data_IF_799515617019
#
_entry.id   IF_799515617019
#
_cell.length_a   1.000
_cell.length_b   1.000
_cell.length_c   1.000
_cell.angle_alpha   90.00
_cell.angle_beta   90.00
_cell.angle_gamma   90.00
#
_symmetry.space_group_name_H-M   'P 1'
#
loop_
_entity.id
_entity.type
_entity.pdbx_description
1 polymer ?
#
# COMPACT_ATOMS: atom_id res chain seq x y z
N UNK A 1 9.99 -20.24 -17.28
CA UNK A 1 9.49 -18.60 -18.06
C UNK A 1 8.18 -18.52 -18.26
N UNK A 2 7.04 -19.24 -18.80
CA UNK A 2 5.97 -19.38 -19.11
C UNK A 2 5.18 -20.13 -17.49
N UNK A 3 5.96 -21.06 -17.10
CA UNK A 3 5.24 -21.48 -16.09
C UNK A 3 5.08 -20.10 -14.01
N UNK A 4 6.35 -19.72 -14.30
CA UNK A 4 7.07 -18.76 -13.43
C UNK A 4 6.07 -17.18 -13.35
N UNK A 5 6.18 -16.82 -14.73
CA UNK A 5 5.12 -15.23 -15.14
C UNK A 5 3.37 -16.00 -14.54
N UNK A 6 2.66 -17.50 -14.75
CA UNK A 6 1.60 -17.48 -15.07
C UNK A 6 1.77 -17.64 -12.84
N UNK A 7 2.99 -18.19 -12.33
CA UNK A 7 2.82 -17.93 -10.51
C UNK A 7 2.70 -16.85 -10.37
N UNK A 8 3.61 -15.62 -10.72
CA UNK A 8 3.51 -14.15 -10.41
C UNK A 8 2.70 -13.70 -10.80
N UNK A 9 1.37 -14.07 -11.92
CA UNK A 9 0.49 -12.95 -11.86
C UNK A 9 -0.58 -13.87 -11.14
N UNK A 10 -0.87 -15.24 -10.79
CA UNK A 10 -1.86 -15.67 -10.17
C UNK A 10 -1.35 -15.11 -8.68
N UNK A 11 0.21 -14.63 -8.12
CA UNK A 11 0.44 -14.16 -6.54
C UNK A 11 -0.15 -12.47 -6.86
N UNK A 12 0.08 -12.01 -7.47
CA UNK A 12 -0.27 -10.25 -7.95
C UNK A 12 -1.96 -10.30 -7.73
N UNK A 13 -2.54 -11.19 -8.59
CA UNK A 13 -3.80 -11.04 -8.68
C UNK A 13 -4.92 -11.51 -7.66
N UNK A 14 -4.27 -12.17 -6.55
CA UNK A 14 -4.88 -12.74 -6.21
C UNK A 14 -4.97 -11.69 -4.78
N UNK A 15 -6.72 -12.17 -4.52
CA UNK A 15 -7.32 -10.64 -3.68
C UNK A 15 -7.34 -9.99 -4.04
N UNK A 16 -7.58 -9.69 -5.60
CA UNK A 16 -8.34 -8.34 -6.49
C UNK A 16 -9.46 -9.47 -7.03
N UNK A 17 -10.33 -8.10 -7.25
CA UNK A 17 -11.55 -8.71 -7.68
C UNK A 17 -11.89 -7.85 -9.64
N UNK A 18 -11.13 -8.83 -9.77
CA UNK A 18 -10.58 -8.32 -11.64
C UNK A 18 -12.33 -8.40 -12.09
N UNK A 19 -13.43 -8.74 -11.67
CA UNK A 19 -14.79 -9.10 -12.37
C UNK A 19 -14.88 -7.25 -12.33
N UNK A 20 -14.78 -6.37 -11.27
CA UNK A 20 -15.09 -4.98 -11.33
C UNK A 20 -14.66 -4.42 -12.36
N UNK A 21 -12.95 -4.78 -12.72
CA UNK A 21 -12.54 -4.20 -13.81
C UNK A 21 -13.13 -4.56 -15.67
N UNK A 22 -13.34 -5.81 -15.73
CA UNK A 22 -14.37 -6.28 -16.53
C UNK A 22 -15.82 -5.72 -16.70
N UNK A 23 -16.57 -5.57 -16.04
CA UNK A 23 -17.81 -4.77 -15.94
C UNK A 23 -17.70 -3.38 -16.18
N UNK A 24 -16.61 -2.71 -16.28
CA UNK A 24 -16.54 -0.60 -16.22
C UNK A 24 -17.19 -0.88 -17.85
N UNK A 25 -17.99 0.25 -18.37
CA UNK A 25 -18.10 0.58 -19.13
C UNK A 25 -16.93 1.06 -20.10
N UNK A 26 -17.54 0.96 -21.51
CA UNK A 26 -15.96 0.47 -22.41
C UNK A 26 -15.25 2.23 -22.53
N UNK A 27 -16.47 3.29 -22.20
CA UNK A 27 -15.73 4.86 -22.15
C UNK A 27 -14.24 5.02 -20.72
N UNK A 28 -15.12 4.24 -19.76
CA UNK A 28 -14.25 4.05 -18.20
C UNK A 28 -12.84 3.41 -18.69
N UNK A 29 -13.03 1.98 -19.54
CA UNK A 29 -11.84 1.30 -19.82
C UNK A 29 -11.10 2.10 -20.92
N UNK A 30 -11.29 2.95 -21.48
CA UNK A 30 -10.26 3.46 -22.16
C UNK A 30 -9.68 4.86 -21.27
N UNK A 31 -9.72 5.23 -20.28
CA UNK A 31 -9.47 6.23 -19.33
C UNK A 31 -8.96 5.56 -18.60
N UNK A 32 -8.91 3.71 -18.28
CA UNK A 32 -8.34 2.93 -17.25
C UNK A 32 -7.11 2.35 -18.58
N UNK A 33 -6.77 2.58 -19.49
CA UNK A 33 -5.75 2.58 -20.13
C UNK A 33 -4.15 3.26 -20.39
N UNK A 34 -5.01 4.78 -20.17
CA UNK A 34 -3.63 5.85 -19.46
C UNK A 34 -3.25 5.49 -18.34
N UNK A 35 -3.81 4.90 -17.45
CA UNK A 35 -2.60 4.26 -16.58
C UNK A 35 -2.19 3.19 -16.53
N UNK A 36 -2.62 2.24 -17.34
CA UNK A 36 -1.47 0.83 -18.18
C UNK A 36 -0.62 1.40 -18.82
N UNK A 37 -0.45 2.57 -19.72
CA UNK A 37 0.76 3.41 -20.17
C UNK A 37 1.64 3.76 -19.50
N UNK A 38 0.91 4.28 -18.42
CA UNK A 38 1.59 5.13 -17.05
C UNK A 38 2.60 4.08 -16.76
N UNK A 39 1.81 3.00 -16.11
CA UNK A 39 2.89 2.41 -14.99
C UNK A 39 3.70 1.54 -16.10
N UNK A 40 3.25 1.06 -18.00
CA UNK A 40 4.47 0.73 -18.30
C UNK A 40 5.88 1.57 -18.74
N UNK A 41 5.27 2.82 -18.41
CA UNK A 41 6.65 4.12 -19.06
C UNK A 41 7.22 3.59 -17.77
N UNK A 42 6.50 3.89 -16.58
CA UNK A 42 7.35 3.78 -15.22
C UNK A 42 8.14 2.83 -15.46
N UNK A 43 7.66 1.20 -16.24
CA UNK A 43 8.79 -0.07 -15.87
C UNK A 43 9.80 0.21 -16.54
N UNK A 44 9.46 0.85 -17.85
CA UNK A 44 10.55 1.11 -18.74
C UNK A 44 11.60 1.88 -17.82
N UNK A 45 10.95 2.85 -17.27
CA UNK A 45 12.27 3.93 -16.26
C UNK A 45 12.76 2.85 -15.51
N UNK A 46 12.13 2.22 -14.47
CA UNK A 46 12.51 1.53 -13.73
C UNK A 46 13.89 0.56 -14.24
N UNK A 47 13.62 -0.26 -15.34
CA UNK A 47 14.49 -1.16 -15.89
C UNK A 47 15.82 -0.29 -16.27
N UNK A 48 16.02 0.84 -16.82
CA UNK A 48 16.59 1.64 -17.51
C UNK A 48 17.52 1.94 -16.00
N UNK A 49 16.87 2.67 -14.88
CA UNK A 49 17.32 3.30 -13.52
C UNK A 49 17.29 2.91 -12.70
N UNK A 50 16.77 1.77 -12.13
CA UNK A 50 16.50 1.07 -11.35
C UNK A 50 15.19 1.94 -10.77
N UNK A 51 14.44 0.58 -9.84
CA UNK A 51 12.81 0.84 -9.28
C UNK A 51 13.27 2.37 -7.67
N UNK A 52 14.32 2.49 -7.40
CA UNK A 52 14.94 3.58 -6.54
C UNK A 52 14.76 4.43 -6.82
N UNK A 53 14.63 4.89 -8.17
CA UNK A 53 14.99 6.40 -9.09
C UNK A 53 13.61 6.71 -9.13
N UNK A 54 12.80 5.79 -9.41
CA UNK A 54 11.52 6.12 -10.30
C UNK A 54 10.69 7.63 -9.33
N UNK A 55 11.12 7.97 -8.23
CA UNK A 55 10.86 9.44 -7.59
C UNK A 55 11.45 10.87 -8.83
N UNK A 56 12.72 10.34 -9.46
CA UNK A 56 12.76 11.06 -10.67
C UNK A 56 12.46 10.72 -12.01
N UNK A 57 11.61 10.13 -11.78
CA UNK A 57 10.64 9.87 -13.29
C UNK A 57 9.83 11.00 -13.89
N UNK A 58 10.11 11.62 -15.10
CA UNK A 58 9.21 12.88 -15.44
C UNK A 58 7.63 12.21 -15.18
N UNK A 59 7.00 11.49 -15.08
CA UNK A 59 5.69 10.96 -14.95
C UNK A 59 5.39 10.74 -13.18
N UNK A 60 6.02 11.03 -12.34
CA UNK A 60 6.02 10.84 -11.22
C UNK A 60 5.00 11.72 -10.72
N UNK A 61 4.93 12.66 -11.08
CA UNK A 61 4.03 13.75 -10.91
C UNK A 61 2.70 13.55 -11.42
N UNK A 62 2.20 13.17 -12.70
CA UNK A 62 1.26 12.47 -13.29
C UNK A 62 -0.06 12.02 -12.61
N UNK A 63 0.25 11.47 -11.40
CA UNK A 63 -0.94 10.34 -10.77
C UNK A 63 -1.07 10.42 -9.47
N UNK A 64 -1.72 10.61 -8.34
CA UNK A 64 -1.61 10.95 -6.80
C UNK A 64 -1.90 9.48 -6.60
N UNK A 65 -2.32 8.23 -7.14
CA UNK A 65 -2.13 7.23 -6.54
C UNK A 65 -1.36 6.37 -7.02
N UNK A 66 -0.35 6.44 -8.07
CA UNK A 66 1.07 6.37 -8.05
C UNK A 66 2.00 6.45 -7.16
N UNK A 67 1.75 7.99 -6.93
CA UNK A 67 2.41 8.51 -6.18
C UNK A 67 2.73 8.29 -5.00
N UNK A 68 1.31 7.51 -4.33
CA UNK A 68 1.17 7.15 -3.33
C UNK A 68 1.93 5.50 -3.15
N UNK A 69 1.88 4.90 -4.19
CA UNK A 69 2.19 3.37 -4.37
C UNK A 69 3.62 3.50 -4.69
N UNK A 70 4.22 4.05 -5.23
CA UNK A 70 5.94 4.58 -5.80
C UNK A 70 7.03 4.23 -4.62
N UNK A 71 6.42 4.79 -3.61
CA UNK A 71 7.52 4.91 -2.25
C UNK A 71 7.51 3.62 -1.66
N UNK A 72 6.59 2.41 -1.94
CA UNK A 72 6.55 1.46 -1.41
C UNK A 72 8.02 0.35 -2.09
N UNK A 73 8.16 0.57 -3.98
CA UNK A 73 9.12 0.27 -4.65
C UNK A 73 10.61 0.75 -4.12
N UNK A 74 10.59 2.25 -3.93
CA UNK A 74 12.35 3.12 -3.64
C UNK A 74 12.57 2.61 -2.27
N UNK A 75 11.65 2.38 -1.14
CA UNK A 75 11.96 2.06 -0.16
C UNK A 75 12.60 0.15 0.23
N UNK A 76 12.21 -0.31 -1.27
CA UNK A 76 12.14 -2.08 -1.15
C UNK A 76 11.58 -2.23 -0.19
N UNK A 77 10.45 -2.13 0.23
CA UNK A 77 9.13 -2.52 1.25
C UNK A 77 9.50 -4.18 0.43
N UNK A 78 8.84 -5.07 0.87
CA UNK A 78 9.01 -6.72 1.11
C UNK A 78 7.73 -6.87 -0.05
N UNK A 79 7.32 -7.89 -0.71
CA UNK A 79 6.44 -7.85 -1.70
C UNK A 79 5.20 -8.47 -0.97
N UNK A 80 4.87 -8.66 0.48
CA UNK A 80 3.85 -9.45 1.19
C UNK A 80 3.38 -8.03 1.43
N UNK A 81 4.12 -7.53 2.04
CA UNK A 81 3.50 -6.00 2.70
C UNK A 81 3.12 -4.86 1.64
N UNK A 82 3.49 -4.89 0.76
CA UNK A 82 3.29 -4.39 -0.26
C UNK A 82 2.09 -4.74 -0.92
N UNK A 83 1.72 -5.98 -0.76
CA UNK A 83 0.64 -6.64 -1.62
C UNK A 83 -0.68 -6.57 -0.74
N UNK A 84 -0.43 -6.61 0.70
CA UNK A 84 -1.55 -6.42 2.00
C UNK A 84 -1.74 -4.82 2.40
N UNK A 85 -0.79 -3.75 2.11
CA UNK A 85 -1.12 -2.14 1.90
C UNK A 85 -1.89 -2.03 0.70
N UNK A 86 -1.54 -2.43 -0.12
CA UNK A 86 -2.63 -2.67 -1.94
C UNK A 86 -4.09 -3.38 -1.16
N UNK A 87 -4.38 -4.74 -1.10
CA UNK A 87 -5.38 -5.00 -0.64
C UNK A 87 -6.11 -4.12 0.36
N UNK A 88 -5.23 -3.47 1.28
CA UNK A 88 -6.40 -3.00 2.49
C UNK A 88 -7.24 -1.78 1.72
N UNK A 89 -6.21 -0.85 0.79
CA UNK A 89 -6.85 0.53 0.02
C UNK A 89 -7.61 -0.21 -0.72
N UNK A 90 -7.45 -1.29 -2.14
CA UNK A 90 -8.48 -1.69 -2.76
C UNK A 90 -10.21 -1.71 -2.01
N UNK A 91 -9.81 -2.73 -0.70
CA UNK A 91 -11.28 -2.51 0.01
C UNK A 91 -11.71 -1.67 0.88
N UNK A 92 -11.84 -0.78 0.90
CA UNK A 92 -12.04 1.01 0.52
C UNK A 92 -12.77 1.63 -0.68
N UNK A 93 -12.49 1.11 -1.43
CA UNK A 93 -13.59 1.04 -3.07
C UNK A 93 -14.42 0.53 -2.82
N UNK A 94 -15.40 0.26 -2.35
CA UNK A 94 -16.29 -0.49 -2.25
C UNK A 94 -17.73 0.04 -3.30
N UNK A 95 -17.76 1.37 -3.14
CA UNK A 95 -18.63 1.94 -3.79
C UNK A 95 -18.68 2.48 -4.98
N UNK A 96 -16.86 2.20 -5.51
CA UNK A 96 -16.92 2.77 -7.17
C UNK A 96 -16.20 1.71 -7.80
N UNK A 97 -16.83 1.43 -8.80
CA UNK A 97 -16.33 0.23 -9.59
C UNK A 97 -14.62 0.72 -10.88
N UNK A 98 -15.12 2.53 -10.89
CA UNK A 98 -14.21 3.17 -11.57
C UNK A 98 -12.91 3.53 -10.79
N UNK A 99 -12.88 3.82 -9.43
CA UNK A 99 -12.27 3.95 -8.18
C UNK A 99 -11.25 2.94 -8.23
N UNK A 100 -11.43 1.69 -7.47
CA UNK A 100 -11.71 0.56 -7.58
C UNK A 100 -10.72 -0.19 -8.93
N UNK A 101 -11.37 -0.02 -9.80
CA UNK A 101 -10.60 -0.46 -10.97
C UNK A 101 -9.09 0.66 -11.22
N UNK A 102 -8.87 1.68 -11.47
CA UNK A 102 -7.80 2.41 -11.53
C UNK A 102 -6.67 2.54 -10.47
N UNK A 103 -7.14 2.03 -9.54
CA UNK A 103 -6.09 1.76 -8.35
C UNK A 103 -6.09 0.26 -8.64
N UNK A 104 -6.77 -0.84 -8.77
CA UNK A 104 -6.14 -1.77 -9.09
C UNK A 104 -5.22 -2.00 -9.96
N UNK A 105 -5.26 -1.63 -11.76
CA UNK A 105 -4.44 -1.66 -12.07
C UNK A 105 -2.91 -0.71 -11.80
N UNK A 106 -3.26 0.18 -11.64
CA UNK A 106 -1.72 0.69 -11.09
C UNK A 106 -1.10 0.07 -9.85
N UNK A 107 -2.31 -0.79 -8.81
CA UNK A 107 -1.40 -1.38 -7.90
C UNK A 107 -0.48 -2.96 -8.35
N UNK A 108 -1.42 -3.72 -9.18
CA UNK A 108 -0.82 -4.58 -10.05
C UNK A 108 -0.11 -3.93 -10.37
N UNK A 109 0.64 -3.24 -11.25
CA UNK A 109 1.87 -2.79 -12.09
C UNK A 109 2.74 -2.53 -11.10
N UNK A 110 2.61 -1.85 -10.37
CA UNK A 110 3.83 -1.39 -9.52
C UNK A 110 4.13 -3.02 -8.26
N UNK A 111 3.34 -4.01 -8.16
CA UNK A 111 3.60 -4.82 -7.46
C UNK A 111 4.40 -6.39 -8.85
N UNK A 112 3.88 -5.94 -9.95
CA UNK A 112 4.89 -6.39 -11.18
C UNK A 112 6.35 -6.26 -11.71
N UNK A 113 6.43 -4.60 -11.30
CA UNK A 113 8.09 -3.70 -11.37
C UNK A 113 8.51 -4.47 -9.99
N UNK A 114 7.86 -4.50 -8.41
CA UNK A 114 8.63 -5.34 -7.48
C UNK A 114 9.15 -6.66 -8.02
N UNK A 115 8.24 -7.14 -8.69
CA UNK A 115 8.49 -8.56 -9.06
C UNK A 115 9.78 -8.75 -10.45
N UNK A 116 10.06 -7.71 -11.01
CA UNK A 116 10.96 -7.53 -12.17
C UNK A 116 10.68 -8.09 -13.19
N UNK A 117 9.01 -7.68 -13.61
CA UNK A 117 8.57 -8.19 -14.90
C UNK A 117 8.80 -7.05 -15.63
N UNK A 118 9.36 -7.69 -17.22
CA UNK A 118 9.66 -6.47 -17.75
C UNK A 118 8.45 -5.45 -18.48
N UNK A 119 9.04 -4.42 -18.98
CA UNK A 119 8.08 -3.66 -19.42
C UNK A 119 6.24 -3.49 -20.13
N UNK A 120 7.53 -4.35 -21.22
CA UNK A 120 6.06 -5.47 -22.14
C UNK A 120 5.73 -6.05 -21.78
N UNK A 121 5.95 -6.51 -20.73
CA UNK A 121 5.17 -8.07 -20.38
C UNK A 121 3.93 -7.38 -19.38
N UNK A 122 4.64 -6.15 -18.52
CA UNK A 122 3.62 -5.81 -18.15
C UNK A 122 2.53 -5.26 -18.72
N UNK A 123 2.67 -4.14 -19.61
CA UNK A 123 1.67 -3.25 -20.06
C UNK A 123 0.91 -4.38 -21.05
N UNK A 124 1.37 -5.57 -21.78
CA UNK A 124 0.01 -6.72 -22.35
C UNK A 124 -0.59 -7.33 -21.43
N UNK A 125 -0.45 -7.82 -20.10
CA UNK A 125 -0.80 -7.98 -18.88
C UNK A 125 -1.66 -7.32 -18.62
N UNK A 126 -1.44 -6.13 -17.97
CA UNK A 126 -2.38 -4.93 -17.37
C UNK A 126 -3.77 -4.93 -18.34
N UNK A 127 -3.05 -4.88 -20.38
CA UNK A 127 -4.00 -4.67 -21.24
C UNK A 127 -4.99 -6.07 -21.12
N UNK A 128 -5.00 -7.04 -21.35
CA UNK A 128 -5.51 -8.20 -21.26
C UNK A 128 -6.45 -8.00 -19.57
N UNK A 129 -6.43 -7.74 -18.76
CA UNK A 129 -7.16 -7.66 -17.38
C UNK A 129 -8.38 -6.47 -18.43
N UNK A 130 -8.45 -6.11 -19.20
CA UNK A 130 -9.77 -4.89 -19.21
C UNK A 130 -10.61 -5.92 -20.42
N UNK A 131 -10.61 -7.04 -20.24
CA UNK A 131 -11.60 -7.80 -21.29
C UNK A 131 -11.23 -8.24 -22.88
N UNK A 132 -11.13 -9.54 -23.35
CA UNK A 132 -11.56 -9.82 -24.44
C UNK A 132 -12.06 -8.86 -25.65
N UNK A 133 -13.61 -8.48 -25.13
CA UNK A 133 -14.54 -7.74 -25.84
C UNK A 133 -13.76 -6.44 -26.25
N UNK A 134 -13.43 -5.67 -24.87
CA UNK A 134 -12.76 -3.82 -24.97
C UNK A 134 -11.55 -4.35 -25.99
N UNK A 135 -10.80 -5.33 -26.15
CA UNK A 135 -9.43 -5.33 -26.97
C UNK A 135 -9.84 -5.50 -28.51
N UNK A 136 -10.82 -6.22 -28.58
CA UNK A 136 -10.78 -6.48 -29.99
C UNK A 136 -12.40 -6.33 -30.74
N UNK A 137 -13.42 -5.71 -30.04
CA UNK A 137 -14.35 -4.65 -30.82
C UNK A 137 -14.14 -3.01 -30.49
N UNK A 138 -13.23 -2.79 -29.69
CA UNK A 138 -13.28 -0.95 -29.36
C UNK A 138 -12.10 -0.86 -29.48
N UNK A 139 -10.64 -1.60 -29.02
CA UNK A 139 -9.42 -0.82 -29.30
C UNK A 139 -9.25 -0.90 -30.42
N UNK A 140 -9.25 -1.37 -31.72
CA UNK A 140 -8.94 -2.17 -32.70
C UNK A 140 -9.26 -0.51 -33.75
N UNK A 141 -10.88 -0.21 -32.65
CA UNK A 141 -11.29 1.13 -34.46
C UNK A 141 -10.76 2.29 -33.53
N UNK A 142 -10.17 2.54 -32.45
CA UNK A 142 -9.50 3.73 -31.67
C UNK A 142 -8.40 3.69 -32.00
N UNK A 143 -7.70 2.46 -32.91
CA UNK A 143 -6.25 2.38 -32.91
C UNK A 143 -5.33 1.98 -31.60
N UNK A 144 -4.59 0.92 -32.15
CA UNK A 144 -3.41 0.46 -31.35
C UNK A 144 -2.31 1.35 -30.78
N UNK A 145 -2.26 2.34 -31.88
CA UNK A 145 -1.53 3.61 -32.36
C UNK A 145 -1.61 4.38 -31.44
N UNK A 146 -2.81 5.03 -30.85
CA UNK A 146 -3.39 5.85 -29.93
C UNK A 146 -2.94 5.03 -28.66
N UNK A 147 -3.27 3.68 -28.36
CA UNK A 147 -2.25 3.27 -27.44
C UNK A 147 -1.01 3.21 -26.98
N UNK A 148 -0.11 3.83 -27.92
CA UNK A 148 1.41 3.92 -28.28
C UNK A 148 1.64 5.07 -28.14
N UNK A 149 0.85 6.23 -28.09
CA UNK A 149 1.14 7.50 -27.88
C UNK A 149 1.82 7.71 -26.56
N UNK A 150 2.98 8.50 -26.94
CA UNK A 150 3.72 9.18 -25.57
C UNK A 150 2.95 9.90 -24.39
N UNK A 151 2.47 10.54 -25.00
CA UNK A 151 1.54 11.57 -23.89
C UNK A 151 -0.08 10.95 -23.12
N UNK A 152 0.57 10.96 -21.72
CA UNK A 152 -0.74 10.57 -20.73
C UNK A 152 -1.32 11.63 -20.47
N UNK A 153 -2.71 11.17 -20.64
CA UNK A 153 -3.75 12.65 -20.10
C UNK A 153 -4.39 11.82 -18.88
N UNK A 154 -3.76 12.69 -18.02
CA UNK A 154 -4.66 11.75 -16.46
C UNK A 154 -5.52 12.94 -16.02
N UNK A 155 -6.67 12.55 -15.97
CA UNK A 155 -7.85 13.57 -15.36
C UNK A 155 -8.11 13.23 -13.75
N UNK A 156 -7.54 13.71 -12.36
CA UNK A 156 -7.33 13.47 -11.46
C UNK A 156 -8.61 14.11 -10.41
N UNK A 157 -9.60 13.43 -10.16
CA UNK A 157 -10.24 13.83 -9.07
C UNK A 157 -10.72 12.44 -8.13
N UNK A 158 -9.78 12.29 -7.41
CA UNK A 158 -10.33 11.22 -6.16
C UNK A 158 -10.65 12.47 -4.88
N UNK A 159 -11.81 12.43 -4.52
CA UNK A 159 -12.10 13.10 -3.16
C UNK A 159 -12.05 12.26 -1.60
N UNK A 160 -11.13 12.66 -1.06
CA UNK A 160 -10.83 11.49 0.19
C UNK A 160 -11.44 12.29 2.03
N UNK A 161 -11.35 11.52 2.26
CA UNK A 161 -12.41 11.88 4.08
C UNK A 161 -11.17 12.35 4.85
N UNK A 162 -11.39 13.43 5.57
CA UNK A 162 -10.73 14.12 6.25
C UNK A 162 -10.40 13.48 7.63
N UNK A 163 -9.19 13.45 7.94
CA UNK A 163 -8.58 13.19 9.07
C UNK A 163 -8.72 13.26 10.62
N UNK A 164 -9.53 12.94 11.58
CA UNK A 164 -9.49 13.15 12.37
C UNK A 164 -8.82 13.09 13.67
N UNK A 165 -8.61 14.16 14.73
CA UNK A 165 -7.08 14.42 15.58
C UNK A 165 -7.28 12.96 16.21
N UNK A 166 -7.89 12.28 16.61
CA UNK A 166 -8.04 11.06 17.58
C UNK A 166 -7.18 9.92 16.86
N UNK A 167 -7.20 9.79 15.54
CA UNK A 167 -6.33 8.67 14.68
C UNK A 167 -4.73 9.08 14.69
N UNK A 168 -4.69 10.17 14.82
CA UNK A 168 -3.05 10.99 14.74
C UNK A 168 -2.65 10.43 15.88
N UNK A 169 -3.01 10.67 16.81
CA UNK A 169 -2.05 10.77 18.38
C UNK A 169 -1.43 9.16 18.14
N UNK A 170 -2.45 8.08 18.28
CA UNK A 170 -2.46 6.89 18.48
C UNK A 170 -1.61 6.58 17.43
N UNK A 171 -1.93 7.06 16.03
CA UNK A 171 -0.81 6.25 14.79
C UNK A 171 0.58 6.50 14.99
N UNK A 172 0.68 8.34 15.65
CA UNK A 172 2.51 8.47 15.99
C UNK A 172 2.66 7.01 17.39
N UNK A 173 1.33 7.40 18.58
CA UNK A 173 2.88 6.36 19.67
C UNK A 173 2.89 5.12 19.20
N UNK A 174 1.72 4.39 17.90
CA UNK A 174 2.01 3.23 17.70
C UNK A 174 3.24 3.12 16.75
N UNK A 175 3.75 4.30 15.67
CA UNK A 175 5.04 4.34 15.64
C UNK A 175 6.24 4.75 16.31
N UNK A 176 5.88 5.46 16.98
CA UNK A 176 6.90 5.52 18.33
C UNK A 176 7.73 4.39 18.51
N UNK A 177 6.37 3.35 19.50
CA UNK A 177 6.52 1.56 20.02
C UNK A 177 6.92 1.22 18.81
N UNK A 178 6.91 1.32 17.80
CA UNK A 178 7.60 0.40 16.63
C UNK A 178 9.32 0.81 17.27
N UNK A 179 9.57 2.38 16.50
CA UNK A 179 11.02 2.61 16.95
C UNK A 179 11.57 2.16 18.07
N UNK A 180 10.85 2.19 19.63
CA UNK A 180 10.98 1.44 20.65
C UNK A 180 11.51 0.12 20.37
N UNK A 181 10.89 -0.64 19.85
CA UNK A 181 11.11 -2.48 20.11
C UNK A 181 12.17 -2.45 19.02
N UNK A 182 12.37 -1.80 18.08
CA UNK A 182 13.85 -1.47 17.05
C UNK A 182 15.17 -1.54 17.76
N UNK A 183 14.90 -0.70 18.54
CA UNK A 183 16.23 0.49 19.06
C UNK A 183 16.38 -0.23 20.77
N UNK A 184 15.42 -0.37 21.81
CA UNK A 184 15.45 -0.86 23.09
C UNK A 184 15.03 -2.64 22.70
N UNK A 185 14.87 -2.73 21.83
CA UNK A 185 14.03 -4.03 22.23
C UNK A 185 12.78 -4.56 23.18
N UNK A 186 12.14 -5.65 22.78
CA UNK A 186 11.15 -6.47 23.37
C UNK A 186 10.52 -5.91 24.80
N UNK A 187 11.72 -6.24 25.72
CA UNK A 187 11.62 -5.96 27.40
C UNK A 187 10.94 -4.71 27.28
N UNK A 188 11.69 -3.31 26.73
CA UNK A 188 11.23 -1.88 26.76
C UNK A 188 9.79 -1.96 26.06
N UNK A 189 9.64 -2.26 25.16
CA UNK A 189 8.48 -2.30 24.47
C UNK A 189 7.28 -3.15 25.56
N UNK A 190 7.02 -4.18 26.14
CA UNK A 190 6.43 -4.80 26.88
C UNK A 190 6.58 -3.71 27.93
N UNK A 191 7.47 -3.53 28.83
CA UNK A 191 7.11 -2.22 29.98
C UNK A 191 6.22 -0.86 29.59
N UNK A 192 6.74 -0.31 28.56
CA UNK A 192 5.61 0.49 27.89
C UNK A 192 4.58 0.14 27.49
N UNK A 193 4.22 -0.60 26.98
CA UNK A 193 2.27 -0.54 27.15
C UNK A 193 1.98 -1.27 27.88
N UNK A 194 2.25 -2.11 29.17
CA UNK A 194 1.52 -3.21 29.72
C UNK A 194 1.75 -1.67 31.24
N UNK A 195 2.77 -1.10 30.98
CA UNK A 195 2.63 -0.51 32.27
C UNK A 195 2.62 0.95 32.33
N UNK A 196 2.90 1.56 31.32
CA UNK A 196 2.56 3.11 30.73
C UNK A 196 1.92 3.37 30.13
N UNK A 197 1.02 2.60 29.22
CA UNK A 197 0.26 2.85 27.77
C UNK A 197 -1.24 2.92 28.56
N UNK A 198 -1.70 4.08 28.55
CA UNK A 198 -3.32 3.95 29.14
C UNK A 198 -4.46 3.67 28.42
N UNK A 199 -4.10 3.18 26.96
CA UNK A 199 -5.56 2.88 26.21
C UNK A 199 -5.32 1.48 26.58
N UNK A 200 -6.43 0.99 27.56
CA UNK A 200 -6.65 -0.30 27.79
C UNK A 200 -6.91 -1.68 26.22
N UNK A 201 -7.69 -0.62 25.37
CA UNK A 201 -7.84 -1.54 24.12
C UNK A 201 -6.71 -2.04 23.44
N UNK A 202 -5.95 -0.80 22.98
CA UNK A 202 -4.57 -1.31 22.77
C UNK A 202 -3.60 -2.14 23.36
N UNK A 203 -3.71 -1.85 24.67
CA UNK A 203 -3.17 -3.11 25.55
C UNK A 203 -3.66 -4.37 25.32
N UNK A 204 -4.99 -4.76 25.70
CA UNK A 204 -5.39 -5.83 25.16
C UNK A 204 -4.96 -6.53 23.99
N UNK A 205 -5.09 -5.81 22.84
CA UNK A 205 -5.24 -6.03 21.50
C UNK A 205 -3.53 -6.72 21.16
N UNK A 206 -2.60 -5.77 21.93
CA UNK A 206 -0.87 -5.92 22.10
C UNK A 206 -1.21 -7.60 22.52
N UNK A 207 -1.13 -7.82 23.61
CA UNK A 207 -1.67 -8.90 24.46
C UNK A 207 -1.67 -9.94 23.96
N UNK A 208 -2.97 -10.12 23.49
CA UNK A 208 -3.41 -10.74 21.79
C UNK A 208 -2.19 -11.46 20.73
N UNK A 209 -1.81 -10.07 20.13
CA UNK A 209 -1.31 -10.22 19.38
C UNK A 209 0.44 -10.61 19.35
N UNK A 210 1.07 -10.28 20.80
CA UNK A 210 2.18 -10.59 20.84
C UNK A 210 2.57 -12.33 21.58
N UNK A 211 1.43 -12.25 22.28
CA UNK A 211 1.90 -14.14 22.93
C UNK A 211 1.58 -15.32 21.87
N UNK A 212 1.27 -14.79 20.45
CA UNK A 212 0.95 -16.23 19.28
C UNK A 212 2.17 -16.02 18.71
N UNK A 213 2.52 -17.50 18.72
CA UNK A 213 3.83 -17.94 17.56
C UNK A 213 4.13 -16.87 16.16
N UNK A 214 5.00 -16.59 15.57
CA UNK A 214 5.61 -15.76 14.65
C UNK A 214 5.22 -16.41 13.51
N UNK A 215 4.65 -15.70 12.20
CA UNK A 215 4.22 -16.97 10.87
C UNK A 215 2.75 -16.52 10.95
N UNK A 216 2.33 -18.09 10.19
CA UNK A 216 1.17 -17.95 9.13
C UNK A 216 0.41 -17.99 10.46
N UNK A 217 0.62 -18.30 11.87
CA UNK A 217 -0.79 -18.50 12.66
C UNK A 217 -1.10 -16.76 13.44
N UNK A 218 -0.06 -16.19 13.48
CA UNK A 218 -0.38 -14.77 14.51
C UNK A 218 -0.69 -13.76 13.34
N UNK A 219 -0.22 -14.13 12.23
CA UNK A 219 -1.07 -13.71 10.36
C UNK A 219 -2.43 -14.20 10.34
N UNK A 220 -3.21 -15.35 10.55
CA UNK A 220 -4.42 -15.93 9.93
C UNK A 220 -5.24 -14.80 11.47
N UNK A 221 -4.83 -14.95 12.63
CA UNK A 221 -5.29 -14.50 13.55
C UNK A 221 -5.50 -12.70 13.52
N UNK A 222 -4.36 -12.20 13.22
CA UNK A 222 -4.18 -10.71 12.53
C UNK A 222 -5.63 -10.34 11.54
N UNK A 223 -5.81 -11.20 10.87
CA UNK A 223 -6.50 -11.54 9.04
C UNK A 223 -8.31 -11.19 10.07
N UNK A 224 -8.40 -12.30 10.79
CA UNK A 224 -9.48 -12.60 11.37
C UNK A 224 -10.04 -11.55 12.75
N UNK A 225 -9.15 -10.47 13.28
CA UNK A 225 -9.58 -9.81 14.05
C UNK A 225 -9.98 -8.43 13.48
N UNK A 226 -9.17 -8.38 11.87
CA UNK A 226 -9.56 -6.91 10.97
C UNK A 226 -10.88 -7.43 11.04
N UNK A 227 -12.11 -8.54 10.90
CA UNK A 227 -13.30 -9.09 10.46
C UNK A 227 -13.87 -8.14 11.48
N UNK A 228 -15.14 -7.20 11.05
CA UNK A 228 -15.98 -6.71 12.05
C UNK A 228 -15.43 -5.73 12.88
N UNK A 229 -14.31 -5.49 12.87
CA UNK A 229 -13.85 -3.87 13.81
C UNK A 229 -14.29 -2.60 12.97
N UNK A 230 -14.12 -1.63 13.57
CA UNK A 230 -14.18 -0.59 13.08
C UNK A 230 -12.98 0.03 12.29
N UNK A 231 -12.86 1.43 11.45
CA UNK A 231 -12.10 1.51 11.15
C UNK A 231 -10.62 2.26 11.83
N UNK A 232 -11.12 2.41 13.38
CA UNK A 232 -9.96 2.94 14.14
C UNK A 232 -9.37 1.74 14.89
N UNK A 233 -10.07 0.47 15.03
CA UNK A 233 -9.48 -0.46 15.47
C UNK A 233 -8.53 -1.45 14.70
N UNK A 234 -9.24 -1.36 13.34
CA UNK A 234 -8.48 -1.79 11.94
C UNK A 234 -6.97 -1.37 12.21
N UNK A 235 -6.95 0.33 12.39
CA UNK A 235 -5.65 1.06 12.19
C UNK A 235 -4.69 0.75 13.35
N UNK A 236 -5.34 -0.10 14.78
CA UNK A 236 -3.90 -0.28 15.78
C UNK A 236 -4.23 -1.63 15.71
N UNK A 237 -4.96 -2.30 15.08
CA UNK A 237 -4.47 -3.81 15.04
C UNK A 237 -3.24 -4.12 13.87
N UNK A 238 -3.48 -2.86 12.84
CA UNK A 238 -2.42 -2.97 11.67
C UNK A 238 -1.01 -2.67 12.47
N UNK A 239 -1.08 -1.42 13.14
CA UNK A 239 -0.35 -0.58 13.92
C UNK A 239 0.55 -1.27 15.05
N UNK A 240 -0.28 -2.46 15.62
CA UNK A 240 0.35 -3.34 16.75
C UNK A 240 1.15 -4.57 16.04
N UNK A 241 0.39 -4.83 14.77
CA UNK A 241 1.46 -5.91 13.82
C UNK A 241 2.19 -5.73 13.53
N UNK A 242 2.29 -3.80 12.70
CA UNK A 242 3.89 -4.08 12.55
C UNK A 242 4.95 -3.71 13.64
N UNK A 243 4.66 -3.02 14.25
CA UNK A 243 5.41 -3.00 16.00
C UNK A 243 5.65 -4.22 16.33
N UNK A 244 5.06 -5.12 16.58
CA UNK A 244 5.31 -6.87 17.05
C UNK A 244 6.54 -7.36 15.42
N UNK A 245 6.08 -6.63 14.41
CA UNK A 245 7.56 -7.70 13.45
C UNK A 245 8.40 -6.77 13.48
N UNK A 246 8.95 -5.50 13.87
CA UNK A 246 9.68 -4.95 13.57
C UNK A 246 9.66 -4.35 12.52
N UNK A 247 8.58 -3.69 11.75
CA UNK A 247 8.41 -3.32 10.55
C UNK A 247 8.73 -2.09 10.65
N UNK A 248 9.80 -1.55 9.34
CA UNK A 248 10.15 -0.19 9.29
C UNK A 248 9.11 1.01 9.57
N UNK A 249 9.28 2.54 9.51
CA UNK A 249 8.32 3.45 9.81
C UNK A 249 7.57 3.29 8.35
N UNK A 250 7.71 3.49 7.51
CA UNK A 250 7.18 3.53 6.17
C UNK A 250 6.14 2.53 6.34
N UNK A 251 6.51 0.73 6.44
CA UNK A 251 5.90 -0.21 6.30
C UNK A 251 4.84 0.60 7.28
N UNK A 252 5.05 0.53 8.42
CA UNK A 252 3.98 0.63 9.50
C UNK A 252 3.18 1.71 9.61
N UNK A 253 3.54 3.20 8.24
CA UNK A 253 2.65 4.01 8.38
C UNK A 253 1.54 3.68 7.57
N UNK A 254 2.26 3.47 6.19
CA UNK A 254 1.52 3.14 5.06
C UNK A 254 0.67 1.83 5.43
N UNK A 255 0.77 0.93 6.39
CA UNK A 255 -0.39 -0.45 6.68
C UNK A 255 -1.53 -0.06 7.64
N UNK A 256 -0.76 1.43 8.81
CA UNK A 256 -1.90 2.31 9.31
C UNK A 256 -2.85 2.99 8.61
N UNK A 257 -2.81 3.62 7.53
CA UNK A 257 -3.02 4.10 6.64
C UNK A 257 -4.19 3.48 5.78
N UNK A 258 -4.06 2.15 4.84
CA UNK A 258 -4.84 1.68 4.15
C UNK A 258 -5.76 1.26 5.13
N UNK A 259 -5.99 1.01 6.41
CA UNK A 259 -7.02 0.49 6.71
C UNK A 259 -7.96 1.35 7.00
N UNK A 260 -7.21 2.51 7.37
CA UNK A 260 -8.62 3.83 7.20
C UNK A 260 -8.92 4.73 5.74
N UNK A 261 -8.19 3.91 4.58
CA UNK A 261 -8.79 4.90 3.50
C UNK A 261 -7.81 5.92 3.48
N UNK A 262 -6.70 6.26 4.19
CA UNK A 262 -6.26 7.41 4.05
C UNK A 262 -4.91 7.98 3.23
N UNK A 263 -4.95 8.55 1.87
CA UNK A 263 -3.99 8.82 1.20
C UNK A 263 -2.86 9.93 1.90
N UNK A 264 -2.46 9.59 2.84
CA UNK A 264 -1.19 10.80 3.67
C UNK A 264 0.23 10.23 2.68
N UNK A 265 0.28 10.93 1.95
CA UNK A 265 2.05 10.63 1.35
C UNK A 265 2.84 10.49 2.64
N UNK A 266 3.51 9.20 2.71
CA UNK A 266 4.92 9.74 3.82
C UNK A 266 5.91 10.21 3.06
N UNK A 267 6.19 10.62 1.80
CA UNK A 267 7.22 10.41 0.99
C UNK A 267 6.93 12.10 0.59
N UNK A 268 5.95 13.29 0.90
CA UNK A 268 5.88 14.69 0.85
C UNK A 268 6.51 14.91 2.33
N UNK A 269 6.62 14.70 3.04
CA UNK A 269 7.51 15.09 4.41
C UNK A 269 8.00 14.16 5.28
N UNK A 270 8.81 12.76 5.52
CA UNK A 270 9.00 11.90 6.14
C UNK A 270 10.00 12.81 7.05
N UNK A 271 10.33 12.90 6.82
CA UNK A 271 11.43 13.94 7.67
C UNK A 271 10.13 14.70 8.87
N UNK A 272 9.33 14.96 8.85
CA UNK A 272 8.52 15.82 10.05
C UNK A 272 7.67 14.97 10.41
N UNK A 273 6.72 13.46 10.03
CA UNK A 273 6.89 12.01 10.27
C UNK A 273 7.48 11.63 11.36
N UNK A 274 8.90 11.65 11.30
CA UNK A 274 9.93 11.14 12.11
C UNK A 274 10.05 12.05 13.12
N UNK A 275 10.43 13.00 12.89
CA UNK A 275 10.55 14.06 13.71
C UNK A 275 10.11 14.32 15.40
N UNK A 276 8.48 13.92 14.49
CA UNK A 276 7.11 13.80 15.67
C UNK A 276 7.40 12.36 16.37
N UNK A 277 7.47 11.09 15.93
CA UNK A 277 7.40 9.93 15.86
C UNK A 277 9.13 10.19 17.11
N UNK A 278 9.98 10.38 16.61
CA UNK A 278 11.10 10.67 17.54
C UNK A 278 11.39 11.28 18.80
N UNK A 279 10.64 12.40 18.86
CA UNK A 279 10.01 13.40 20.01
C UNK A 279 9.38 12.20 20.61
N UNK A 280 8.39 11.78 20.57
CA UNK A 280 7.16 11.02 21.21
C UNK A 280 8.52 9.98 22.31
N UNK A 281 8.75 9.39 21.13
CA UNK A 281 9.79 8.34 21.70
C UNK A 281 10.80 8.49 22.79
N UNK A 282 11.31 9.88 22.45
CA UNK A 282 12.26 10.36 24.10
C UNK A 282 10.93 10.46 24.98
N UNK A 283 10.34 10.97 24.90
CA UNK A 283 9.58 10.77 26.22
C UNK A 283 8.82 9.41 26.32
N UNK A 284 9.01 8.12 25.51
CA UNK A 284 8.99 7.24 26.17
C UNK A 284 10.37 6.55 26.57
N UNK A 285 11.07 6.70 26.51
CA UNK A 285 12.15 6.48 26.46
C UNK A 285 12.51 7.12 27.84
N UNK A 286 12.21 8.33 28.71
CA UNK A 286 12.37 9.02 29.95
C UNK A 286 10.92 8.36 30.88
N UNK A 287 10.16 8.18 30.02
CA UNK A 287 9.29 7.33 31.31
C UNK A 287 9.67 5.99 31.75
N UNK A 288 10.57 5.14 30.67
CA UNK A 288 11.34 3.98 31.70
C UNK A 288 12.71 4.35 31.87
N UNK A 289 13.05 5.49 32.31
CA UNK A 289 14.61 5.66 32.61
C UNK A 289 15.24 5.14 31.72
N UNK A 290 15.49 5.13 30.55
CA UNK A 290 16.49 4.58 29.23
C UNK A 290 16.83 6.01 28.78
N UNK A 291 18.63 6.34 28.22
CA UNK A 291 18.95 7.32 27.93
C UNK A 291 18.63 7.31 26.01
#
# INVERSE_FOLDING_TARGET
>A
MRNELETIRQEIVSGIELDRILKLPVAEKFRILEYVKLIAQEAAYAEEFTAFRLKESPNYEKDQTYRLLVPLLVHDVSFDDMKRIILNYLYKFEQSDAYYSKFAILAMGILFIKRGVDSYTIFHTLLCMLGVNFLTENLRLVGYRQAFEKEIEIDSIIRYKEYESTYRKTKYDLLAMGLLHIEEGKEALDEYILHHYKREKVVLLYSILSELPPGGFRLAIFNSLLYGGDDFDKMVLAGLYTVIRKSTLLVSHYMMNSMIGKYSHFDLRPEKVEAEVREILASMKAELGLE
#
